data_IF_228311399070
#
_entry.id   IF_228311399070
#
_cell.length_a   1.000
_cell.length_b   1.000
_cell.length_c   1.000
_cell.angle_alpha   90.00
_cell.angle_beta   90.00
_cell.angle_gamma   90.00
#
_symmetry.space_group_name_H-M   'P 1'
#
loop_
_entity.id
_entity.type
_entity.pdbx_description
1 polymer ?
#
# COMPACT_ATOMS: atom_id res chain seq x y z
N UNK A 1 7.60 26.77 2.75
CA UNK A 1 7.43 25.84 2.17
C UNK A 1 7.02 24.07 2.80
N UNK A 2 5.48 23.59 2.77
CA UNK A 2 5.62 22.31 3.36
C UNK A 2 5.75 21.09 2.95
N UNK A 3 6.57 20.23 3.95
CA UNK A 3 7.17 19.17 4.13
C UNK A 3 6.16 18.27 2.72
N UNK A 4 7.10 17.59 2.29
CA UNK A 4 6.39 17.04 1.20
C UNK A 4 5.83 15.57 1.89
N UNK A 5 5.06 15.05 2.07
CA UNK A 5 4.68 13.78 2.54
C UNK A 5 4.86 12.50 1.58
N UNK A 6 5.14 12.04 2.48
CA UNK A 6 5.51 10.32 1.66
C UNK A 6 4.82 9.14 2.34
N UNK A 7 4.45 8.84 1.22
CA UNK A 7 3.31 7.35 1.61
C UNK A 7 3.90 6.54 1.11
N UNK A 8 3.41 4.83 1.63
CA UNK A 8 3.83 3.76 1.41
C UNK A 8 2.41 3.54 0.83
N UNK A 9 2.11 2.56 -0.01
CA UNK A 9 1.36 1.64 -0.79
C UNK A 9 1.44 0.30 -0.54
N UNK A 10 0.69 -0.83 -0.37
CA UNK A 10 0.86 -2.14 -0.58
C UNK A 10 -0.31 -2.00 -1.99
N UNK A 11 -0.03 -3.79 -2.34
CA UNK A 11 -0.69 -3.80 -4.02
C UNK A 11 -2.25 -3.85 -3.44
N UNK A 12 -3.08 -3.59 -2.55
CA UNK A 12 -4.78 -3.95 -2.16
C UNK A 12 -5.04 -2.45 -2.33
N UNK A 13 -4.20 -1.47 -2.37
CA UNK A 13 -4.68 -0.27 -2.74
C UNK A 13 -4.89 0.31 -4.13
N UNK A 14 -3.63 -0.17 -4.67
CA UNK A 14 -3.53 -0.05 -6.80
C UNK A 14 -5.25 -0.95 -6.87
N UNK A 15 -5.34 -2.48 -6.35
CA UNK A 15 -6.31 -3.02 -6.64
C UNK A 15 -7.66 -2.29 -6.68
N UNK A 16 -7.87 -1.96 -5.20
CA UNK A 16 -8.63 -1.53 -5.12
C UNK A 16 -9.18 0.11 -6.48
N UNK A 17 -8.18 0.35 -6.18
CA UNK A 17 -8.45 1.57 -7.32
C UNK A 17 -8.26 1.23 -8.79
N UNK A 18 -7.79 0.37 -9.22
CA UNK A 18 -8.00 -0.08 -10.10
C UNK A 18 -9.22 -1.22 -10.51
N UNK A 19 -9.90 -1.83 -10.17
CA UNK A 19 -11.11 -2.31 -10.00
C UNK A 19 -12.68 -1.57 -9.76
N UNK A 20 -12.03 -0.17 -9.37
CA UNK A 20 -13.17 0.20 -8.77
C UNK A 20 -14.15 -0.13 -7.67
N UNK A 21 -13.32 -0.43 -6.44
CA UNK A 21 -13.95 -1.07 -5.55
C UNK A 21 -14.96 -0.25 -4.61
N UNK A 22 -15.13 1.02 -5.23
CA UNK A 22 -16.37 2.16 -4.21
C UNK A 22 -17.68 1.04 -3.39
N UNK A 23 -17.84 0.02 -3.94
CA UNK A 23 -18.71 -0.71 -3.02
C UNK A 23 -18.14 -1.17 -2.15
N UNK A 24 -16.98 -1.35 -1.70
CA UNK A 24 -16.19 -1.96 -0.62
C UNK A 24 -15.87 -0.67 0.30
N UNK A 25 -15.39 0.10 -0.49
CA UNK A 25 -14.63 0.99 0.23
C UNK A 25 -14.89 2.72 0.64
N UNK A 26 -16.18 3.15 -0.64
CA UNK A 26 -16.77 4.14 -0.90
C UNK A 26 -15.70 5.53 -1.14
N UNK A 27 -15.61 6.40 -0.70
CA UNK A 27 -14.99 7.73 -1.13
C UNK A 27 -13.83 7.38 -1.02
N UNK A 28 -13.18 6.44 -0.12
CA UNK A 28 -11.66 6.04 0.09
C UNK A 28 -10.90 5.93 -1.52
N UNK A 29 -12.16 5.04 -2.83
CA UNK A 29 -11.58 5.13 -3.77
C UNK A 29 -11.09 6.28 -4.81
N UNK A 30 -12.10 7.14 -4.63
CA UNK A 30 -11.98 8.84 -4.87
C UNK A 30 -10.55 9.54 -4.31
N UNK A 31 -10.51 9.42 -3.28
CA UNK A 31 -8.96 9.96 -2.47
C UNK A 31 -7.63 9.16 -2.71
N UNK A 32 -7.85 7.98 -3.30
CA UNK A 32 -6.59 7.52 -4.20
C UNK A 32 -6.58 8.35 -5.58
N UNK A 33 -7.07 8.69 -6.01
CA UNK A 33 -7.34 9.40 -7.12
C UNK A 33 -6.78 11.27 -6.85
N UNK A 34 -6.92 11.91 -5.95
CA UNK A 34 -6.10 12.70 -5.27
C UNK A 34 -4.97 12.82 -4.86
N UNK A 35 -4.52 11.38 -4.14
CA UNK A 35 -3.36 11.29 -3.90
C UNK A 35 -2.35 11.61 -5.35
N UNK A 36 -2.75 10.74 -6.28
CA UNK A 36 -2.00 10.62 -7.73
C UNK A 36 -1.33 11.60 -7.77
N UNK A 37 -2.51 12.34 -7.90
CA UNK A 37 -3.09 13.66 -9.07
C UNK A 37 -1.67 14.62 -7.89
N UNK A 38 -1.82 14.76 -6.60
CA UNK A 38 -0.58 15.83 -5.77
C UNK A 38 0.74 15.09 -6.01
N UNK A 39 0.76 13.83 -6.12
CA UNK A 39 2.32 13.20 -6.27
C UNK A 39 2.85 13.65 -7.67
N UNK A 40 1.91 13.61 -8.86
CA UNK A 40 2.03 14.50 -10.20
C UNK A 40 2.81 15.45 -9.86
N UNK A 41 1.77 16.19 -9.01
CA UNK A 41 2.35 17.85 -8.85
C UNK A 41 3.28 18.08 -7.58
N UNK A 42 4.01 16.65 -7.07
CA UNK A 42 5.34 16.92 -6.63
C UNK A 42 4.85 17.49 -5.03
N UNK A 43 3.37 17.26 -4.29
CA UNK A 43 3.08 18.13 -3.00
C UNK A 43 3.09 16.50 -2.35
N UNK A 44 3.10 15.04 -2.58
CA UNK A 44 3.81 14.28 -1.90
C UNK A 44 4.44 13.37 -3.04
N UNK A 45 4.70 12.05 -2.40
CA UNK A 45 5.24 11.03 -2.75
C UNK A 45 4.84 9.58 -2.63
N UNK A 46 4.38 8.98 -3.25
CA UNK A 46 4.13 7.42 -3.15
C UNK A 46 5.09 6.12 -3.91
N UNK A 47 5.67 5.56 -2.43
CA UNK A 47 6.36 4.42 -2.55
C UNK A 47 5.50 3.44 -2.54
N UNK A 48 6.02 2.24 -3.17
CA UNK A 48 5.57 0.71 -3.26
C UNK A 48 6.97 -0.37 -3.27
N UNK A 49 6.45 -1.28 -3.10
CA UNK A 49 7.56 -2.51 -3.64
C UNK A 49 7.43 -2.63 -4.50
N UNK A 50 8.61 -3.12 -5.70
CA UNK A 50 8.20 -3.44 -6.85
C UNK A 50 7.99 -5.05 -7.10
N UNK A 51 7.73 -5.94 -5.86
CA UNK A 51 6.45 -6.97 -5.60
C UNK A 51 5.31 -6.91 -5.86
N UNK A 52 5.02 -5.67 -6.21
CA UNK A 52 3.62 -5.18 -6.28
C UNK A 52 2.67 -5.57 -7.87
N UNK A 53 4.24 -5.39 -9.18
CA UNK A 53 4.02 -6.43 -10.33
C UNK A 53 3.95 -7.59 -10.39
N UNK A 54 4.29 -8.42 -9.49
CA UNK A 54 3.93 -9.79 -9.46
C UNK A 54 2.75 -9.85 -8.59
N UNK A 55 2.04 -9.10 -7.90
CA UNK A 55 0.34 -9.27 -7.26
C UNK A 55 -0.34 -8.81 -7.88
N UNK A 56 0.15 -7.71 -9.02
CA UNK A 56 -0.93 -7.23 -9.69
C UNK A 56 -1.37 -8.11 -11.20
N UNK A 57 -1.78 -9.14 -11.41
CA UNK A 57 -1.54 -9.28 -12.38
C UNK A 57 -2.95 -9.45 -13.20
N UNK A 58 -3.02 -9.72 -14.23
CA UNK A 58 -4.17 -9.23 -15.33
C UNK A 58 -5.41 -10.21 -14.84
N UNK A 59 -5.06 -11.19 -13.99
CA UNK A 59 -6.52 -11.84 -13.39
C UNK A 59 -7.14 -11.02 -12.61
N UNK A 60 -6.43 -10.29 -12.10
CA UNK A 60 -6.78 -9.40 -10.46
C UNK A 60 -7.75 -8.35 -11.26
N UNK A 61 -7.23 -7.48 -12.58
CA UNK A 61 -8.01 -6.14 -12.89
C UNK A 61 -9.31 -7.02 -13.67
N UNK A 62 -10.18 -6.76 -13.09
CA UNK A 62 -11.62 -6.51 -13.14
C UNK A 62 -12.28 -5.71 -14.37
N UNK A 63 -11.12 -4.35 -14.63
CA UNK A 63 -12.04 -3.60 -15.36
C UNK A 63 -10.65 -2.96 -16.20
N UNK A 64 -11.16 -3.05 -17.57
CA UNK A 64 -10.15 -2.49 -18.35
C UNK A 64 -9.64 -1.09 -19.02
N UNK A 65 -10.80 -0.41 -18.18
CA UNK A 65 -10.16 0.80 -18.34
C UNK A 65 -8.87 1.65 -18.36
N UNK A 66 -7.89 1.05 -17.37
CA UNK A 66 -6.42 1.17 -17.52
C UNK A 66 -5.55 0.06 -17.89
N UNK A 67 -6.14 -0.58 -19.09
CA UNK A 67 -5.42 -1.58 -19.66
C UNK A 67 -4.67 -2.31 -18.32
N UNK A 68 -3.16 -3.07 -18.48
CA UNK A 68 -2.08 -3.51 -17.63
C UNK A 68 -1.72 -2.66 -16.30
N UNK A 69 -0.93 -3.55 -15.08
CA UNK A 69 -0.58 -2.45 -14.09
C UNK A 69 0.75 -1.77 -14.77
N UNK A 70 1.29 -2.01 -15.54
CA UNK A 70 2.41 -1.42 -16.30
C UNK A 70 2.02 0.28 -16.45
N UNK A 71 0.49 -0.25 -17.74
CA UNK A 71 0.07 0.87 -18.35
C UNK A 71 -0.59 1.87 -17.32
N UNK A 72 -0.93 1.63 -16.19
CA UNK A 72 -1.40 2.52 -15.28
C UNK A 72 -0.06 3.27 -14.77
N UNK A 73 1.14 2.53 -14.26
CA UNK A 73 2.38 3.46 -14.12
C UNK A 73 2.88 4.14 -14.74
N UNK A 74 2.95 3.79 -15.86
CA UNK A 74 2.98 4.63 -17.47
C UNK A 74 1.92 6.47 -17.14
N UNK A 75 0.76 6.04 -17.17
CA UNK A 75 -0.15 7.08 -17.09
C UNK A 75 0.05 8.08 -16.16
N UNK A 76 0.81 7.53 -14.66
CA UNK A 76 0.89 7.78 -13.29
C UNK A 76 2.75 8.25 -13.70
N UNK A 77 3.01 7.96 -14.36
CA UNK A 77 4.86 8.21 -14.23
C UNK A 77 5.24 9.72 -13.67
N UNK A 78 6.15 8.61 -12.61
CA UNK A 78 6.55 10.19 -11.77
C UNK A 78 5.98 10.16 -10.12
N UNK A 79 4.64 9.45 -10.35
CA UNK A 79 3.62 9.58 -9.02
C UNK A 79 4.17 8.29 -8.35
N UNK A 80 4.27 7.23 -8.60
CA UNK A 80 4.64 6.32 -8.22
C UNK A 80 5.96 5.93 -7.93
N UNK A 81 6.75 5.35 -7.16
CA UNK A 81 8.12 5.16 -6.78
C UNK A 81 8.21 3.84 -6.76
N UNK A 82 8.57 2.94 -7.29
CA UNK A 82 8.77 1.81 -6.84
C UNK A 82 10.21 0.87 -6.33
N UNK A 83 10.12 0.68 -5.08
CA UNK A 83 11.44 0.04 -4.86
C UNK A 83 11.75 -1.55 -4.56
N UNK A 84 12.94 -2.18 -5.49
CA UNK A 84 13.62 -3.37 -5.40
C UNK A 84 13.22 -3.57 -3.99
N UNK A 85 13.14 -5.47 -3.64
CA UNK A 85 13.56 -5.92 -2.44
C UNK A 85 14.63 -6.38 -2.81
N UNK A 86 15.72 -5.07 -2.03
CA UNK A 86 17.03 -5.93 -2.12
C UNK A 86 17.20 -7.12 -0.68
N UNK A 87 18.52 -7.18 -0.87
CA UNK A 87 19.08 -8.42 0.16
C UNK A 87 18.29 -8.41 1.31
N UNK A 88 18.83 -6.68 1.77
CA UNK A 88 18.51 -6.37 3.19
C UNK A 88 17.25 -5.99 3.59
N UNK A 89 15.60 -5.72 2.87
CA UNK A 89 14.84 -6.23 2.83
C UNK A 89 14.01 -7.35 2.95
N UNK A 90 14.87 -7.93 2.08
CA UNK A 90 14.13 -9.59 1.79
C UNK A 90 14.45 -10.62 3.33
N UNK A 91 15.90 -9.92 3.98
CA UNK A 91 16.55 -10.76 5.28
C UNK A 91 14.97 -10.05 6.45
N UNK A 92 15.30 -8.57 6.63
CA UNK A 92 14.26 -8.46 7.05
C UNK A 92 12.75 -8.96 7.12
N UNK A 93 11.80 -9.43 5.82
CA UNK A 93 11.10 -9.69 5.39
C UNK A 93 11.01 -10.99 6.62
N UNK A 94 12.24 -11.44 5.88
CA UNK A 94 12.15 -13.18 6.29
C UNK A 94 12.12 -13.50 7.87
N UNK A 95 12.93 -12.64 8.82
CA UNK A 95 12.21 -12.07 10.49
C UNK A 95 11.18 -12.19 10.47
N UNK A 96 10.56 -10.93 10.20
CA UNK A 96 9.54 -10.65 10.27
C UNK A 96 7.83 -11.76 10.14
N UNK A 97 8.61 -12.80 9.05
CA UNK A 97 7.65 -14.13 8.66
C UNK A 97 7.88 -15.10 9.78
N UNK A 98 9.06 -15.09 10.23
CA UNK A 98 9.36 -15.77 11.01
C UNK A 98 9.10 -15.73 12.41
N UNK A 99 8.17 -14.32 12.50
CA UNK A 99 7.89 -14.23 13.85
C UNK A 99 6.49 -14.70 14.49
N UNK A 100 6.38 -14.81 15.85
CA UNK A 100 5.15 -15.42 16.24
C UNK A 100 4.05 -14.65 16.62
N UNK A 101 2.97 -14.24 15.88
CA UNK A 101 2.00 -13.29 16.05
C UNK A 101 0.88 -13.65 16.76
N UNK A 102 0.52 -13.10 17.94
CA UNK A 102 -0.38 -13.58 18.62
C UNK A 102 -1.62 -12.82 19.07
N UNK A 103 -2.79 -12.72 19.23
CA UNK A 103 -4.19 -11.80 19.68
C UNK A 103 -4.81 -12.47 20.62
N UNK A 104 -5.23 -12.59 21.78
CA UNK A 104 -5.63 -13.46 22.31
C UNK A 104 -4.95 -14.74 22.88
N UNK A 105 -5.81 -15.77 22.20
CA UNK A 105 -5.75 -17.20 22.10
C UNK A 105 -5.30 -17.32 20.61
N UNK A 106 -5.72 -16.58 19.91
CA UNK A 106 -4.99 -16.80 18.11
C UNK A 106 -3.85 -16.55 17.75
N UNK A 107 -3.60 -17.36 16.61
CA UNK A 107 -2.08 -16.92 16.11
C UNK A 107 -2.02 -17.07 14.63
N UNK A 108 -1.68 -16.46 13.75
CA UNK A 108 -1.80 -16.13 12.80
C UNK A 108 -0.50 -15.89 12.30
N UNK A 109 0.33 -16.38 11.05
CA UNK A 109 1.29 -16.35 10.04
C UNK A 109 1.07 -14.78 9.47
N UNK A 110 2.39 -14.00 9.58
CA UNK A 110 2.61 -13.04 8.00
C UNK A 110 2.54 -13.73 6.85
N UNK A 111 1.85 -13.13 6.03
CA UNK A 111 1.73 -13.52 4.56
C UNK A 111 3.39 -13.07 4.14
N UNK A 112 3.83 -13.64 3.25
CA UNK A 112 5.38 -13.50 2.32
C UNK A 112 5.07 -12.01 2.05
N UNK A 113 4.03 -11.19 1.24
CA UNK A 113 3.66 -10.21 0.38
C UNK A 113 3.72 -9.36 1.50
N UNK A 114 2.71 -9.57 2.43
CA UNK A 114 3.11 -8.50 3.45
C UNK A 114 4.31 -7.80 4.41
N UNK A 115 5.17 -9.32 4.62
CA UNK A 115 6.17 -9.15 5.19
C UNK A 115 6.89 -8.47 4.33
N UNK A 116 7.33 -8.38 3.27
CA UNK A 116 8.20 -7.74 2.01
C UNK A 116 7.57 -6.22 2.07
N UNK A 117 6.31 -5.97 2.35
CA UNK A 117 5.75 -4.48 1.90
C UNK A 117 6.03 -4.24 3.54
N UNK A 118 5.98 -4.45 4.47
CA UNK A 118 6.28 -4.04 5.88
C UNK A 118 7.95 -3.52 5.74
N UNK A 119 8.77 -4.45 5.34
CA UNK A 119 10.27 -4.80 5.29
C UNK A 119 10.55 -3.73 4.26
N UNK A 120 9.65 -3.29 3.08
CA UNK A 120 9.94 -2.10 2.08
C UNK A 120 10.25 -0.50 2.79
N UNK A 121 8.97 -0.39 3.44
CA UNK A 121 8.29 0.43 4.19
C UNK A 121 9.64 0.89 5.45
N UNK A 122 9.72 -0.07 6.12
CA UNK A 122 11.11 -0.02 7.19
C UNK A 122 12.48 0.67 6.29
N UNK A 123 12.58 0.24 5.66
CA UNK A 123 14.04 -0.09 4.83
C UNK A 123 14.36 1.48 4.29
N UNK A 124 13.23 2.00 3.72
CA UNK A 124 12.86 3.44 3.50
C UNK A 124 12.95 4.54 4.71
N UNK A 125 13.51 4.54 5.70
CA UNK A 125 13.89 5.37 6.86
C UNK A 125 15.35 4.97 6.69
N UNK A 126 15.73 3.96 6.31
CA UNK A 126 17.50 3.76 6.18
C UNK A 126 17.35 4.54 5.13
N UNK A 127 16.65 4.61 3.76
CA UNK A 127 17.25 5.70 2.93
C UNK A 127 16.62 7.20 3.05
N UNK A 128 16.55 7.61 4.18
CA UNK A 128 16.25 8.97 4.81
C UNK A 128 14.96 9.24 4.59
N UNK A 129 13.98 8.57 4.36
CA UNK A 129 12.44 8.47 3.99
C UNK A 129 11.82 8.28 4.92
N UNK A 130 11.04 9.86 5.61
CA UNK A 130 10.49 9.50 6.80
C UNK A 130 8.80 9.24 6.66
N UNK A 131 8.61 8.01 6.71
CA UNK A 131 6.77 8.14 5.81
C UNK A 131 5.85 8.37 6.83
N UNK A 132 4.75 9.31 6.30
CA UNK A 132 3.83 10.11 6.81
C UNK A 132 2.78 8.87 7.21
N UNK A 133 2.44 7.79 6.20
CA UNK A 133 1.65 6.60 6.43
C UNK A 133 2.00 5.45 5.55
N UNK A 134 1.77 4.33 5.76
CA UNK A 134 1.53 2.65 4.99
C UNK A 134 0.08 3.01 4.78
N UNK A 135 -0.91 3.23 3.61
CA UNK A 135 -1.74 3.16 3.10
C UNK A 135 -1.89 1.48 2.81
N UNK A 136 -3.09 1.16 3.21
CA UNK A 136 -3.68 -0.46 3.27
C UNK A 136 -5.30 -0.47 3.54
N UNK A 137 -5.79 -1.08 2.60
CA UNK A 137 -6.90 -2.05 2.91
C UNK A 137 -7.34 -3.51 3.77
N UNK A 138 -5.94 -3.95 4.22
CA UNK A 138 -6.24 -5.29 4.84
C UNK A 138 -6.29 -4.87 6.14
N UNK A 139 -7.40 -4.92 6.78
CA UNK A 139 -8.05 -5.34 7.98
C UNK A 139 -8.07 -6.48 8.60
N UNK A 140 -7.65 -7.23 7.70
CA UNK A 140 -8.07 -9.23 8.23
C UNK A 140 -9.03 -9.71 8.54
N UNK A 141 -10.41 -9.37 7.64
CA UNK A 141 -11.66 -9.66 8.18
C UNK A 141 -11.71 -11.25 7.71
N UNK A 142 -12.24 -11.89 8.53
CA UNK A 142 -11.64 -13.06 8.49
C UNK A 142 -10.81 -14.55 8.04
N UNK A 143 -9.54 -13.12 7.79
CA UNK A 143 -8.04 -13.56 7.15
C UNK A 143 -7.41 -14.66 8.18
N UNK A 144 -6.73 -15.67 7.10
CA UNK A 144 -5.60 -16.61 7.71
C UNK A 144 -4.55 -15.98 8.18
N UNK A 145 -4.25 -14.88 7.97
CA UNK A 145 -2.90 -13.99 8.46
C UNK A 145 -3.13 -12.52 9.01
N UNK A 146 -2.27 -12.60 9.39
CA UNK A 146 -1.88 -11.25 10.15
C UNK A 146 -2.47 -9.71 9.14
N UNK A 147 -3.32 -8.83 9.48
CA UNK A 147 -3.27 -8.08 8.96
C UNK A 147 -2.26 -6.95 8.85
N UNK A 148 -2.81 -6.08 7.72
CA UNK A 148 -1.75 -5.21 7.82
C UNK A 148 -2.15 -3.86 8.91
N UNK A 149 -3.49 -3.28 8.82
CA UNK A 149 -4.09 -1.80 9.52
C UNK A 149 -4.63 -3.06 10.80
N UNK A 150 -4.02 -2.75 11.69
CA UNK A 150 -4.34 -3.38 13.33
C UNK A 150 -3.15 -4.38 13.41
N UNK A 151 -1.82 -4.25 12.71
CA UNK A 151 -0.87 -5.53 12.89
C UNK A 151 -0.70 -5.56 14.23
N UNK A 152 -0.59 -4.30 15.45
CA UNK A 152 -0.09 -4.22 16.60
C UNK A 152 -0.90 -4.84 18.00
N UNK A 153 -2.28 -5.14 17.48
CA UNK A 153 -3.04 -5.87 18.13
C UNK A 153 -2.56 -7.50 17.73
N UNK A 154 -2.02 -8.10 16.63
CA UNK A 154 -1.39 -9.28 16.76
C UNK A 154 0.14 -9.03 17.08
N UNK A 155 0.29 -8.53 17.66
CA UNK A 155 2.24 -8.28 18.28
C UNK A 155 2.43 -9.10 19.49
N UNK A 156 1.32 -9.37 20.50
CA UNK A 156 1.60 -9.94 21.83
C UNK A 156 2.64 -11.02 21.83
N UNK A 157 2.69 -12.24 20.96
CA UNK A 157 4.05 -13.00 20.73
C UNK A 157 4.92 -11.88 20.61
N UNK A 158 5.12 -11.22 20.26
CA UNK A 158 6.58 -11.10 19.97
C UNK A 158 6.92 -9.22 19.73
N UNK A 159 6.25 -8.80 20.74
CA UNK A 159 6.30 -7.04 21.02
C UNK A 159 7.87 -6.96 21.25
N UNK A 160 8.54 -7.38 22.10
CA UNK A 160 9.70 -7.08 22.44
C UNK A 160 11.12 -7.40 21.27
N UNK A 161 10.52 -8.07 19.94
CA UNK A 161 11.24 -7.64 18.63
C UNK A 161 11.83 -6.67 18.20
N UNK A 162 12.88 -5.95 17.96
CA UNK A 162 12.69 -4.48 17.60
C UNK A 162 12.24 -4.69 16.18
N UNK A 163 12.42 -5.17 15.24
CA UNK A 163 12.27 -4.96 13.74
C UNK A 163 10.53 -4.92 14.04
N UNK A 164 9.89 -5.88 14.50
CA UNK A 164 8.35 -5.85 15.57
C UNK A 164 8.27 -4.20 15.68
N UNK A 165 8.71 -3.89 16.88
CA UNK A 165 8.22 -2.83 17.53
C UNK A 165 8.14 -1.35 16.69
N UNK A 166 9.22 -1.41 15.31
CA UNK A 166 9.41 -0.26 14.79
C UNK A 166 8.49 -0.83 13.41
N UNK A 167 7.73 -1.51 12.86
CA UNK A 167 6.66 -2.17 12.30
C UNK A 167 5.75 -1.15 13.01
N UNK A 168 5.46 -1.63 14.26
CA UNK A 168 4.18 -0.82 14.91
C UNK A 168 4.24 -0.01 15.09
N UNK A 169 5.52 1.08 15.34
CA UNK A 169 5.69 2.26 15.48
C UNK A 169 5.07 3.25 14.05
N UNK A 170 5.45 2.61 13.16
CA UNK A 170 4.71 3.10 11.84
C UNK A 170 2.93 3.56 11.98
N UNK A 171 2.63 4.32 11.27
CA UNK A 171 1.21 5.08 11.22
C UNK A 171 1.05 4.25 9.69
N UNK A 172 -0.06 3.06 9.72
CA UNK A 172 -1.00 2.33 9.01
C UNK A 172 -2.18 2.44 9.39
N UNK A 173 -2.81 2.97 7.65
CA UNK A 173 -3.84 3.50 7.39
C UNK A 173 -4.80 3.31 6.32
N UNK A 174 -5.80 3.22 6.17
CA UNK A 174 -6.92 3.29 4.94
C UNK A 174 -6.66 4.50 3.89
N UNK A 175 -5.98 4.72 3.11
CA UNK A 175 -5.64 6.06 2.14
C UNK A 175 -6.94 6.73 1.75
N UNK A 176 -6.84 7.32 3.20
CA UNK A 176 -8.38 8.62 4.01
C UNK A 176 -7.56 9.81 3.55
N UNK A 177 -7.70 10.49 2.34
CA UNK A 177 -7.28 12.13 2.03
C UNK A 177 -7.60 13.14 3.27
N UNK A 178 -6.62 13.30 3.90
CA UNK A 178 -6.83 14.77 5.35
C UNK A 178 -7.79 15.93 4.61
N UNK A 179 -7.86 16.48 3.40
CA UNK A 179 -8.52 17.57 2.96
C UNK A 179 -9.18 16.96 1.61
N UNK A 180 -10.69 16.24 1.97
CA UNK A 180 -10.92 15.94 0.52
C UNK A 180 -11.48 16.59 -0.38
N UNK A 181 -11.62 17.01 -1.44
CA UNK A 181 -12.36 17.45 -2.06
C UNK A 181 -13.50 17.30 -2.20
N UNK A 182 -14.51 18.45 -2.40
CA UNK A 182 -16.06 17.95 -2.23
C UNK A 182 -16.55 17.06 -3.46
N UNK A 183 -15.91 17.48 -4.70
CA UNK A 183 -16.42 17.18 -5.72
C UNK A 183 -15.61 15.90 -6.53
N UNK A 184 -14.70 15.38 -6.18
CA UNK A 184 -14.29 13.97 -6.51
C UNK A 184 -14.60 12.80 -6.94
N UNK A 185 -16.31 12.43 -6.85
CA UNK A 185 -17.01 12.17 -7.44
C UNK A 185 -17.29 12.74 -9.08
N UNK A 186 -17.26 13.39 -9.48
CA UNK A 186 -17.51 14.15 -10.90
C UNK A 186 -16.52 14.08 -11.62
N UNK A 187 -14.85 14.20 -10.98
CA UNK A 187 -14.05 13.99 -12.27
C UNK A 187 -13.80 13.12 -12.71
N UNK A 188 -14.24 13.02 -14.41
CA UNK A 188 -13.70 11.93 -15.37
C UNK A 188 -12.24 11.51 -15.16
N UNK A 189 -12.62 10.26 -14.34
CA UNK A 189 -10.95 9.55 -14.58
C UNK A 189 -10.62 9.78 -16.57
N UNK A 190 -9.31 10.21 -16.50
CA UNK A 190 -8.75 10.11 -17.80
C UNK A 190 -8.90 8.37 -18.63
N UNK A 191 -10.14 8.37 -19.42
CA UNK A 191 -10.28 7.46 -20.33
C UNK A 191 -9.27 7.38 -20.91
N UNK A 192 -8.09 6.01 -20.68
CA UNK A 192 -7.33 5.57 -21.99
C UNK A 192 -7.86 6.15 -23.25
N UNK A 193 -7.19 6.42 -24.30
CA UNK A 193 -7.85 6.57 -25.73
C UNK A 193 -7.56 5.04 -26.02
N UNK A 194 -8.55 4.27 -25.98
CA UNK A 194 -8.07 3.11 -26.14
C UNK A 194 -7.98 2.87 -27.76
N UNK A 195 -6.72 2.59 -28.25
CA UNK A 195 -6.24 2.51 -29.40
C UNK A 195 -6.29 1.16 -29.70
N UNK A 196 -7.57 0.99 -30.35
CA UNK A 196 -8.10 -0.15 -31.14
C UNK A 196 -7.10 -0.13 -32.55
N UNK A 197 -6.18 -1.36 -32.18
CA UNK A 197 -4.40 -2.07 -32.90
C UNK A 197 -4.71 -3.18 -32.97
#
# INVERSE_FOLDING_TARGET
>A
MTAIRHLYWDSCVFLAYLNDERSSYGNAIDYIYQFLDEARQGECAIYSSSLTLAEITRKHLLNNSFGSFEDFLKDFQGAVILVDPSPPIMLTAGHLRGMEYTKGSGKRPLATPDAIHLATALALEGYGVSLTALHSFDRGRGGKYVPIVGFEDWCGGCMNDFVVSRVVAMNREPPIHPSPMLNVGTAKRPRRAIDLR
#
